data_IF_778611136299
#
_entry.id   IF_778611136299
#
_cell.length_a   1.000
_cell.length_b   1.000
_cell.length_c   1.000
_cell.angle_alpha   90.00
_cell.angle_beta   90.00
_cell.angle_gamma   90.00
#
_symmetry.space_group_name_H-M   'P 1'
#
loop_
_entity.id
_entity.type
_entity.pdbx_description
1 polymer ?
#
# COMPACT_ATOMS: atom_id res chain seq x y z
N UNK A 1 9.65 13.44 -15.69
CA UNK A 1 10.02 11.99 -15.57
C UNK A 1 8.32 11.85 -14.62
N UNK A 2 7.66 10.91 -15.14
CA UNK A 2 6.28 10.52 -15.21
C UNK A 2 5.39 11.69 -13.74
N UNK A 3 5.82 11.34 -12.67
CA UNK A 3 4.87 12.64 -11.71
C UNK A 3 4.55 13.82 -12.35
N UNK A 4 5.81 14.37 -12.53
CA UNK A 4 6.33 15.94 -13.08
C UNK A 4 4.84 16.10 -14.64
N UNK A 5 5.10 15.13 -15.18
CA UNK A 5 4.08 15.56 -16.55
C UNK A 5 2.88 15.63 -16.43
N UNK A 6 2.70 14.74 -14.86
CA UNK A 6 1.19 14.29 -14.51
C UNK A 6 0.57 15.92 -14.18
N UNK A 7 1.74 16.68 -13.14
CA UNK A 7 1.39 17.51 -11.65
C UNK A 7 0.87 18.54 -12.68
N UNK A 8 2.19 18.67 -14.41
CA UNK A 8 2.13 20.20 -14.79
C UNK A 8 0.79 20.03 -15.86
N UNK A 9 0.33 19.17 -16.13
CA UNK A 9 -1.27 18.63 -16.95
C UNK A 9 -2.15 18.78 -16.06
N UNK A 10 -2.26 18.15 -15.01
CA UNK A 10 -3.76 17.84 -14.55
C UNK A 10 -2.91 18.54 -12.87
N UNK A 11 -2.95 19.65 -12.28
CA UNK A 11 -2.35 20.57 -11.04
C UNK A 11 -3.11 20.32 -9.94
N UNK A 12 -4.56 19.86 -10.49
CA UNK A 12 -5.71 19.68 -9.60
C UNK A 12 -5.50 18.59 -8.83
N UNK A 13 -4.99 17.48 -9.25
CA UNK A 13 -4.69 15.88 -8.60
C UNK A 13 -4.18 16.18 -7.60
N UNK A 14 -4.26 15.20 -6.44
CA UNK A 14 -2.60 14.71 -5.54
C UNK A 14 -1.97 13.84 -6.19
N UNK A 15 -0.83 14.51 -6.01
CA UNK A 15 0.47 13.24 -6.62
C UNK A 15 0.87 13.33 -5.14
N UNK A 16 1.33 11.96 -4.65
CA UNK A 16 2.28 11.89 -3.36
C UNK A 16 4.03 11.59 -3.38
N UNK A 17 4.12 12.87 -2.27
CA UNK A 17 5.22 12.73 -2.59
C UNK A 17 6.38 10.88 -2.36
N UNK A 18 7.01 11.17 -2.70
CA UNK A 18 8.00 9.75 -2.92
C UNK A 18 8.73 9.35 -1.39
N UNK A 19 8.50 10.22 -0.43
CA UNK A 19 8.15 9.65 0.99
C UNK A 19 7.06 9.17 1.42
N UNK A 20 5.87 9.37 1.10
CA UNK A 20 5.04 8.34 1.18
C UNK A 20 4.22 7.61 0.61
N UNK A 21 4.77 7.24 -0.28
CA UNK A 21 4.82 6.19 -1.62
C UNK A 21 5.05 4.53 -1.14
N UNK A 22 3.93 3.95 -1.23
CA UNK A 22 4.19 2.86 -0.05
C UNK A 22 3.22 1.92 -0.75
N UNK A 23 3.15 0.51 -0.53
CA UNK A 23 2.19 -0.40 -0.80
C UNK A 23 1.72 -1.13 0.26
N UNK A 24 0.41 -1.34 0.27
CA UNK A 24 -0.33 -2.06 1.29
C UNK A 24 -0.44 -3.49 1.29
N UNK A 25 0.29 -3.95 2.19
CA UNK A 25 0.34 -5.82 2.54
C UNK A 25 -0.95 -6.18 2.88
N UNK A 26 -1.43 -5.51 4.11
CA UNK A 26 -3.22 -5.68 4.35
C UNK A 26 -3.74 -4.64 5.01
N UNK A 27 -4.76 -4.51 4.80
CA UNK A 27 -5.89 -3.88 5.77
C UNK A 27 -5.98 -4.07 6.89
N UNK A 28 -5.12 -4.13 8.58
CA UNK A 28 -6.09 -4.33 9.34
C UNK A 28 -6.87 -4.02 9.88
N UNK A 29 -7.50 -2.67 9.83
CA UNK A 29 -8.33 -1.31 10.37
C UNK A 29 -9.19 -0.91 9.04
N UNK A 30 -10.04 -1.26 8.70
CA UNK A 30 -10.53 -0.34 7.98
C UNK A 30 -11.11 1.00 8.06
N UNK A 31 -10.05 2.14 7.86
CA UNK A 31 -10.49 3.65 7.37
C UNK A 31 -12.02 4.12 8.04
N UNK A 32 -12.51 4.71 8.49
CA UNK A 32 -14.14 5.43 8.26
C UNK A 32 -13.38 6.68 9.35
N UNK A 33 -14.81 7.57 9.21
CA UNK A 33 -14.71 9.36 9.98
C UNK A 33 -14.26 8.50 12.02
N UNK A 34 -14.08 8.98 12.90
CA UNK A 34 -13.76 8.56 13.97
C UNK A 34 -13.07 7.40 14.41
N UNK A 35 -12.41 6.57 14.13
CA UNK A 35 -11.71 5.50 13.60
C UNK A 35 -10.21 6.09 14.80
N UNK A 36 -10.02 5.26 15.94
CA UNK A 36 -9.24 5.45 16.99
C UNK A 36 -7.88 4.20 16.31
N UNK A 37 -6.77 4.99 16.83
CA UNK A 37 -5.95 4.15 16.55
C UNK A 37 -6.17 2.93 18.11
N UNK A 38 -5.38 1.77 17.51
CA UNK A 38 -5.31 0.95 18.43
C UNK A 38 -4.44 1.51 19.72
N UNK A 39 -4.71 0.69 20.81
CA UNK A 39 -3.76 1.40 21.87
C UNK A 39 -3.77 0.19 23.23
N UNK A 40 -2.33 0.46 23.92
CA UNK A 40 -3.19 -0.97 25.49
C UNK A 40 -2.81 -2.69 24.51
N UNK A 41 -3.44 -2.87 25.16
CA UNK A 41 -3.46 -3.96 25.19
C UNK A 41 -3.98 -4.53 23.48
N UNK A 42 -4.76 -3.92 23.18
CA UNK A 42 -5.39 -4.24 21.49
C UNK A 42 -4.26 -3.76 20.24
N UNK A 43 -3.42 -2.65 20.86
CA UNK A 43 -1.81 -2.91 19.77
C UNK A 43 -1.23 -3.87 20.48
N UNK A 44 -0.53 -4.20 21.31
CA UNK A 44 0.30 -5.59 21.90
C UNK A 44 -0.25 -6.51 21.03
N UNK A 45 -1.94 -6.85 21.20
CA UNK A 45 -1.91 -8.15 20.43
C UNK A 45 -1.49 -8.15 19.12
N UNK A 46 -2.22 -7.07 18.33
CA UNK A 46 -1.68 -7.15 16.76
C UNK A 46 -0.06 -6.88 16.58
N UNK A 47 0.79 -6.26 17.53
CA UNK A 47 2.23 -6.90 17.24
C UNK A 47 2.71 -7.79 17.63
N UNK A 48 1.77 -8.41 18.57
CA UNK A 48 2.29 -10.07 18.92
C UNK A 48 1.95 -10.94 17.62
N UNK A 49 0.80 -10.90 17.19
CA UNK A 49 0.20 -11.32 15.66
C UNK A 49 0.93 -11.09 14.47
N UNK A 50 1.43 -10.11 14.33
CA UNK A 50 2.32 -9.53 13.51
C UNK A 50 3.60 -10.17 13.35
N UNK A 51 4.23 -10.05 14.75
CA UNK A 51 5.69 -10.90 14.69
C UNK A 51 5.74 -12.34 14.70
N UNK A 52 4.34 -13.31 15.19
CA UNK A 52 4.50 -14.76 14.92
C UNK A 52 4.52 -14.60 13.28
N UNK A 53 3.35 -14.09 12.88
CA UNK A 53 3.09 -14.53 10.69
C UNK A 53 4.54 -13.97 10.32
N UNK A 54 5.28 -13.12 10.54
CA UNK A 54 6.70 -12.66 10.19
C UNK A 54 8.00 -13.40 10.38
N UNK A 55 7.84 -14.26 11.66
CA UNK A 55 8.62 -15.21 12.28
C UNK A 55 9.35 -16.32 11.07
N UNK A 56 8.63 -16.73 10.14
CA UNK A 56 8.80 -17.48 9.27
C UNK A 56 8.71 -17.18 7.55
N UNK A 57 8.85 -15.80 8.08
CA UNK A 57 9.09 -14.93 6.28
C UNK A 57 10.72 -14.59 5.89
N UNK A 58 11.00 -14.35 5.12
CA UNK A 58 11.98 -13.73 4.06
C UNK A 58 11.99 -12.55 3.78
N UNK A 59 13.03 -11.74 3.09
CA UNK A 59 13.00 -10.88 2.00
C UNK A 59 12.08 -11.27 1.04
N UNK A 60 12.04 -10.67 0.17
CA UNK A 60 10.96 -10.53 -1.34
C UNK A 60 11.72 -9.21 -2.41
N UNK A 61 11.33 -9.94 -3.48
CA UNK A 61 11.76 -8.29 -4.25
C UNK A 61 10.42 -8.20 -4.84
N UNK A 62 10.19 -6.84 -5.18
CA UNK A 62 8.91 -7.06 -6.23
C UNK A 62 9.59 -5.51 -7.23
N UNK A 63 9.24 -5.80 -8.09
CA UNK A 63 9.21 -5.05 -9.42
C UNK A 63 8.48 -4.38 -10.16
N UNK A 64 8.56 -2.79 -10.08
CA UNK A 64 7.22 -2.15 -10.32
C UNK A 64 7.26 -1.75 -11.53
N UNK A 65 6.44 -2.07 -12.67
CA UNK A 65 6.48 -1.87 -13.91
C UNK A 65 5.30 -1.49 -14.37
N UNK A 66 5.12 -0.55 -15.10
CA UNK A 66 3.67 0.52 -15.85
C UNK A 66 2.79 1.18 -14.96
N UNK A 67 1.70 1.45 -15.58
CA UNK A 67 0.70 2.60 -14.61
C UNK A 67 -0.68 1.68 -14.88
N UNK A 68 -1.90 1.60 -14.38
CA UNK A 68 -2.99 1.36 -14.18
C UNK A 68 -4.11 2.58 -13.52
N UNK A 69 -4.92 2.58 -14.24
CA UNK A 69 -6.06 3.74 -13.75
C UNK A 69 -7.47 2.92 -12.66
N UNK A 70 -7.62 3.66 -12.32
CA UNK A 70 -8.67 3.31 -11.02
C UNK A 70 -9.69 4.72 -10.93
N UNK A 71 -11.25 4.31 -10.40
CA UNK A 71 -11.82 5.42 -10.64
C UNK A 71 -11.33 6.38 -9.38
N UNK A 72 -10.43 6.38 -8.80
CA UNK A 72 -9.85 7.31 -7.59
C UNK A 72 -8.40 7.47 -8.02
N UNK A 73 -7.60 6.75 -8.42
CA UNK A 73 -6.31 6.82 -8.55
C UNK A 73 -5.64 6.18 -9.66
N UNK A 74 -4.08 7.15 -10.06
CA UNK A 74 -3.49 6.23 -10.99
C UNK A 74 -2.42 5.68 -10.07
N UNK A 75 -1.96 4.35 -10.20
CA UNK A 75 -1.04 3.22 -9.88
C UNK A 75 -0.16 2.89 -10.24
N UNK A 76 1.07 2.54 -10.02
CA UNK A 76 2.16 2.10 -10.08
C UNK A 76 2.21 0.39 -9.90
N UNK A 77 2.09 -0.48 -11.23
CA UNK A 77 1.55 -1.91 -10.63
C UNK A 77 3.10 -2.64 -10.29
N UNK A 78 2.90 -3.26 -9.27
CA UNK A 78 3.68 -4.37 -8.56
C UNK A 78 3.96 -5.76 -8.85
N UNK A 79 5.04 -6.53 -9.09
CA UNK A 79 4.95 -7.75 -9.24
C UNK A 79 6.03 -7.98 -8.18
N UNK A 80 5.44 -9.11 -8.16
CA UNK A 80 6.28 -9.41 -6.46
C UNK A 80 6.45 -11.05 -6.42
N UNK A 81 7.03 -11.42 -5.61
CA UNK A 81 7.46 -12.80 -5.14
C UNK A 81 6.45 -13.68 -4.86
N UNK A 82 6.34 -14.55 -4.57
CA UNK A 82 5.74 -15.85 -3.72
C UNK A 82 5.33 -15.37 -2.01
N UNK A 83 6.48 -14.84 -1.80
CA UNK A 83 6.93 -14.55 -0.54
C UNK A 83 5.55 -13.40 -0.02
N UNK A 84 5.45 -12.96 -0.56
CA UNK A 84 3.97 -11.64 -0.42
C UNK A 84 2.67 -12.21 0.19
N UNK A 85 2.69 -13.17 -0.36
CA UNK A 85 1.43 -13.88 -0.81
C UNK A 85 1.54 -14.48 0.17
N UNK A 86 2.68 -15.49 0.58
CA UNK A 86 2.44 -15.88 1.81
C UNK A 86 2.77 -15.13 3.24
N UNK A 87 3.20 -14.38 3.70
CA UNK A 87 2.99 -12.78 4.35
C UNK A 87 1.61 -12.56 4.52
N UNK A 88 0.88 -12.34 3.66
CA UNK A 88 -0.60 -12.11 3.36
C UNK A 88 -1.41 -13.05 4.21
N UNK A 89 -1.00 -14.36 4.22
CA UNK A 89 -1.59 -15.69 4.60
C UNK A 89 -1.67 -15.67 6.19
N UNK A 90 0.13 -15.81 6.42
CA UNK A 90 0.52 -15.89 7.49
C UNK A 90 -0.19 -14.68 8.52
N UNK A 91 -0.65 -13.44 8.14
CA UNK A 91 -1.01 -12.39 8.72
C UNK A 91 -2.53 -12.96 9.15
N UNK A 92 -2.90 -13.05 8.20
CA UNK A 92 -4.49 -13.59 8.05
C UNK A 92 -5.19 -14.68 9.21
N UNK A 93 -3.88 -15.67 9.11
CA UNK A 93 -3.96 -16.77 10.31
C UNK A 93 -3.60 -16.53 11.71
N UNK A 94 -2.46 -15.70 12.00
CA UNK A 94 -2.46 -15.60 13.20
C UNK A 94 -3.15 -14.44 13.64
N UNK A 95 -3.73 -13.37 12.76
CA UNK A 95 -4.50 -11.99 13.22
C UNK A 95 -6.09 -12.82 13.59
N UNK A 96 -6.39 -13.85 13.02
CA UNK A 96 -7.75 -14.81 13.60
C UNK A 96 -7.61 -15.64 14.82
N UNK A 97 -6.21 -16.33 14.81
CA UNK A 97 -5.92 -16.89 15.91
C UNK A 97 -6.12 -16.13 17.12
N UNK A 98 -5.88 -15.32 17.13
CA UNK A 98 -5.89 -13.96 18.30
C UNK A 98 -7.04 -13.28 18.47
N UNK A 99 -8.77 -13.67 17.59
CA UNK A 99 -9.53 -13.09 17.34
C UNK A 99 -9.73 -12.11 16.85
N UNK A 100 -8.99 -11.43 16.15
CA UNK A 100 -7.98 -10.00 15.71
C UNK A 100 -8.33 -10.44 14.07
N UNK A 101 -10.05 -10.14 13.48
CA UNK A 101 -10.26 -10.08 11.82
C UNK A 101 -9.47 -9.26 10.77
N UNK A 102 -8.74 -9.28 9.92
CA UNK A 102 -8.43 -8.38 8.95
C UNK A 102 -9.85 -7.64 8.51
N UNK A 103 -9.82 -6.10 8.23
CA UNK A 103 -11.05 -5.63 8.18
C UNK A 103 -11.02 -5.35 6.30
N UNK A 104 -10.57 -6.24 5.93
CA UNK A 104 -10.29 -5.41 4.48
C UNK A 104 -12.02 -5.82 3.58
N UNK A 105 -11.80 -4.52 2.61
CA UNK A 105 -12.89 -4.38 2.04
C UNK A 105 -12.89 -5.65 1.01
N UNK A 106 -12.21 -6.05 0.14
CA UNK A 106 -11.50 -6.95 -0.80
C UNK A 106 -10.43 -8.12 0.03
N UNK A 107 -10.44 -9.13 -0.27
CA UNK A 107 -8.89 -10.08 -0.41
C UNK A 107 -7.62 -9.30 -1.07
N UNK A 108 -6.52 -8.65 -0.32
CA UNK A 108 -5.66 -8.01 -0.92
C UNK A 108 -4.61 -9.49 -1.78
N UNK A 109 -4.60 -9.35 -2.89
CA UNK A 109 -4.33 -9.91 -3.67
C UNK A 109 -3.28 -9.58 -5.08
N UNK A 110 -3.14 -8.06 -5.00
CA UNK A 110 -2.81 -7.12 -6.05
C UNK A 110 -0.96 -6.30 -4.58
N UNK A 111 -0.22 -5.89 -5.59
CA UNK A 111 0.57 -4.88 -5.18
C UNK A 111 0.42 -3.98 -6.27
N UNK A 112 0.82 -2.95 -5.56
CA UNK A 112 0.74 -1.63 -6.32
C UNK A 112 1.17 -0.22 -5.21
N UNK A 113 1.78 0.93 -5.66
CA UNK A 113 1.90 1.97 -5.32
C UNK A 113 0.81 3.29 -5.82
N UNK A 114 -0.06 3.74 -5.24
CA UNK A 114 -0.17 4.78 -5.38
C UNK A 114 0.16 6.42 -5.45
N UNK A 115 -0.05 6.38 -7.15
CA UNK A 115 1.12 7.59 -7.18
C UNK A 115 0.09 8.77 -7.43
N UNK A 116 -0.82 9.01 -7.45
CA UNK A 116 -1.98 9.83 -7.87
C UNK A 116 -3.21 9.77 -7.48
N UNK A 117 -3.39 10.75 -6.21
CA UNK A 117 -5.24 10.57 -6.73
C UNK A 117 -5.93 11.48 -7.05
N UNK A 118 -7.68 10.98 -7.34
CA UNK A 118 -8.06 12.28 -7.62
C UNK A 118 -9.44 12.62 -6.95
N UNK A 119 -9.00 14.03 -5.79
CA UNK A 119 -10.07 13.91 -5.12
C UNK A 119 -11.31 14.98 -5.62
N UNK A 120 -11.28 14.90 -6.86
CA UNK A 120 -12.40 15.50 -7.57
C UNK A 120 -12.31 14.25 -8.99
N UNK A 121 -13.60 14.64 -9.57
CA UNK A 121 -13.96 13.45 -10.65
C UNK A 121 -12.39 14.30 -11.71
N UNK A 122 -12.25 13.57 -12.61
CA UNK A 122 -11.53 13.86 -13.85
C UNK A 122 -12.08 15.26 -14.73
N UNK A 123 -11.71 16.21 -14.76
CA UNK A 123 -12.29 17.15 -15.77
C UNK A 123 -11.52 16.74 -16.92
N UNK A 124 -10.71 15.91 -17.37
CA UNK A 124 -10.12 15.46 -18.95
C UNK A 124 -9.99 14.27 -18.81
N UNK A 125 -11.01 12.98 -18.69
CA UNK A 125 -10.28 11.64 -18.33
C UNK A 125 -10.02 11.01 -19.69
N UNK A 126 -10.28 11.44 -21.36
CA UNK A 126 -9.18 11.15 -22.21
C UNK A 126 -7.98 11.52 -22.31
N UNK A 127 -7.72 12.78 -21.82
CA UNK A 127 -6.46 13.34 -21.66
C UNK A 127 -5.56 12.74 -21.00
N UNK A 128 -6.24 12.51 -19.37
CA UNK A 128 -5.49 11.59 -18.36
C UNK A 128 -5.16 10.05 -19.13
N UNK A 129 -6.07 9.87 -19.58
CA UNK A 129 -5.58 8.44 -20.29
C UNK A 129 -4.88 7.92 -21.36
N UNK A 130 -4.36 8.55 -22.28
CA UNK A 130 -3.93 8.86 -23.17
C UNK A 130 -2.33 9.31 -22.74
N UNK A 131 -2.31 9.96 -21.46
CA UNK A 131 -0.90 10.41 -20.86
C UNK A 131 -0.64 9.17 -20.16
N UNK A 132 -1.55 8.30 -19.90
CA UNK A 132 -1.23 6.98 -18.49
C UNK A 132 -0.42 6.41 -19.59
N UNK A 133 -1.19 5.88 -20.88
CA UNK A 133 -0.93 5.12 -22.13
C UNK A 133 0.42 4.91 -21.82
N UNK A 134 1.05 6.68 -22.54
CA UNK A 134 2.56 6.81 -22.41
C UNK A 134 3.31 5.63 -21.55
N UNK A 135 2.89 5.45 -20.28
CA UNK A 135 3.61 5.10 -19.24
C UNK A 135 2.77 3.35 -18.72
N UNK A 136 2.43 3.00 -19.90
CA UNK A 136 2.01 1.70 -19.23
C UNK A 136 2.46 0.25 -19.23
N UNK A 137 4.00 0.62 -19.96
CA UNK A 137 4.95 0.02 -19.92
C UNK A 137 6.49 0.04 -19.40
N UNK A 138 6.41 1.80 -18.70
CA UNK A 138 7.26 1.84 -17.94
C UNK A 138 8.28 1.23 -17.08
N UNK A 139 9.26 0.64 -16.92
CA UNK A 139 9.89 0.18 -15.94
C UNK A 139 10.00 1.53 -14.66
N UNK A 140 9.98 0.89 -13.64
CA UNK A 140 10.71 2.19 -12.37
C UNK A 140 11.20 1.61 -11.45
N UNK A 141 11.75 0.13 -11.62
CA UNK A 141 12.85 -0.38 -10.41
C UNK A 141 12.03 -1.92 -10.08
N UNK A 142 13.17 -1.93 -9.21
CA UNK A 142 13.16 -3.16 -8.33
C UNK A 142 12.84 -2.71 -6.76
N UNK A 143 12.31 -3.05 -6.15
CA UNK A 143 12.80 -2.95 -4.79
C UNK A 143 13.01 -3.97 -3.87
N UNK A 144 13.89 -4.57 -3.31
CA UNK A 144 14.07 -5.24 -1.97
C UNK A 144 13.55 -4.98 -0.56
N UNK A 145 12.00 -5.86 -0.30
CA UNK A 145 11.22 -5.45 1.11
C UNK A 145 12.62 -6.24 2.06
N UNK A 146 12.44 -5.55 3.23
CA UNK A 146 13.32 -6.26 4.35
C UNK A 146 12.71 -6.37 5.37
N UNK A 147 11.13 -5.14 5.60
CA UNK A 147 11.07 -4.51 7.01
C UNK A 147 9.78 -4.54 6.09
N UNK A 148 8.28 -5.21 7.27
CA UNK A 148 6.96 -4.21 6.94
C UNK A 148 6.82 -3.53 8.15
N UNK A 149 5.88 -2.21 7.68
CA UNK A 149 5.56 -1.33 8.95
C UNK A 149 4.29 -1.47 9.28
N UNK A 150 3.68 -1.50 10.47
CA UNK A 150 2.17 -1.13 10.82
C UNK A 150 2.57 0.00 11.00
N UNK A 151 1.52 1.16 10.57
CA UNK A 151 1.16 2.40 10.40
C UNK A 151 -0.58 2.39 10.48
N UNK A 152 -0.88 3.73 11.33
CA UNK A 152 -2.62 4.27 11.34
C UNK A 152 -1.86 5.63 10.51
N UNK A 153 -2.67 5.45 9.19
CA UNK A 153 -2.12 7.05 8.38
C UNK A 153 -3.97 7.54 7.94
N UNK A 154 -4.09 8.74 7.82
CA UNK A 154 -5.05 9.27 6.93
C UNK A 154 -5.26 8.98 5.22
N UNK A 155 -6.29 9.13 4.90
CA UNK A 155 -6.59 8.70 3.62
C UNK A 155 -5.27 9.59 2.24
N UNK A 156 -4.55 10.51 2.78
CA UNK A 156 -3.18 11.00 2.10
C UNK A 156 -2.13 10.89 2.48
N UNK A 157 -2.02 9.97 3.40
CA UNK A 157 -0.93 9.77 4.10
C UNK A 157 -0.46 11.08 4.88
N UNK A 158 -0.96 12.24 5.21
CA UNK A 158 -0.46 13.67 5.02
C UNK A 158 -0.06 13.48 7.16
N UNK A 159 -0.70 12.57 7.69
CA UNK A 159 -0.69 11.82 9.76
C UNK A 159 -0.68 10.68 9.35
N UNK A 160 0.68 10.09 9.44
CA UNK A 160 1.20 9.21 9.71
C UNK A 160 2.06 8.80 10.96
N UNK A 161 1.18 7.47 11.49
CA UNK A 161 2.05 7.45 12.72
C UNK A 161 2.24 6.03 12.58
N UNK A 162 3.89 5.53 12.58
CA UNK A 162 4.01 4.36 12.97
C UNK A 162 4.05 3.54 14.24
N UNK A 163 3.15 2.23 14.19
CA UNK A 163 2.66 1.31 15.82
C UNK A 163 3.52 0.28 15.68
N UNK A 164 4.66 0.02 14.74
CA UNK A 164 5.16 -1.21 14.75
C UNK A 164 6.19 -1.52 13.64
N UNK A 165 7.39 -1.79 13.63
CA UNK A 165 8.44 -2.37 12.60
C UNK A 165 8.32 -3.53 12.48
N UNK A 166 8.73 -4.69 11.74
CA UNK A 166 9.02 -5.82 11.58
C UNK A 166 9.70 -6.00 10.60
N UNK A 167 11.11 -6.27 11.13
CA UNK A 167 12.16 -6.95 9.82
C UNK A 167 11.83 -8.64 9.51
N UNK A 168 12.46 -8.44 8.19
CA UNK A 168 12.10 -9.85 7.99
C UNK A 168 13.49 -10.85 7.81
N UNK A 169 13.38 -12.03 8.60
CA UNK A 169 14.92 -12.73 9.06
C UNK A 169 15.07 -12.74 7.55
N UNK A 170 16.60 -13.26 7.33
CA UNK A 170 17.65 -13.44 6.71
C UNK A 170 17.57 -14.91 6.49
#
# INVERSE_FOLDING_TARGET
GMLRDFQTRFPALYSYPASDMHVTVLDLLRGRPGLQKPAGETAGAYIQSIRRAMSACGPFRVCFRGVTVSDGALLVRGYFEEMLTYIRQALREELRRDGLCPQERYETISCHITAIRFPVPLAEPRAFLELAERYRHMAFGVCTVRELEWSFHDWYDTRKETLGRFPLPS
#
